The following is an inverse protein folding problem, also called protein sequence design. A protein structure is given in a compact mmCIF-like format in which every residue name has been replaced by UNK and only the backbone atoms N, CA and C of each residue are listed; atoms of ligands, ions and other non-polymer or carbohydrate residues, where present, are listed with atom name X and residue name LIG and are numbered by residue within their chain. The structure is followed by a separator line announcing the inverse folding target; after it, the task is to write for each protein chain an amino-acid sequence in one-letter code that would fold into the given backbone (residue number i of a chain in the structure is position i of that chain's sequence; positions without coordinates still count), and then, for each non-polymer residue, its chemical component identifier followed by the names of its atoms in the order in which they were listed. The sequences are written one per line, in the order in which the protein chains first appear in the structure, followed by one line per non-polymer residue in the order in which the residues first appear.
data_IF_541874305452
#
_entry.id   IF_541874305452
#
_cell.length_a   1.000
_cell.length_b   1.000
_cell.length_c   1.000
_cell.angle_alpha   90.00
_cell.angle_beta   90.00
_cell.angle_gamma   90.00
#
_symmetry.space_group_name_H-M   'P 1'
#
loop_
_entity.id
_entity.type
_entity.pdbx_description
1 polymer ?
#
# COMPACT_ATOMS: atom_id res chain seq x y z
N UNK A 1 4.85 -25.51 -54.29
CA UNK A 1 4.19 -24.96 -53.75
C UNK A 1 5.07 -25.27 -52.07
N UNK A 2 5.17 -24.42 -51.61
CA UNK A 2 5.72 -25.06 -49.91
C UNK A 2 4.50 -25.18 -49.72
N UNK A 3 4.49 -26.39 -48.60
CA UNK A 3 3.86 -26.92 -47.30
C UNK A 3 3.43 -26.49 -46.38
N UNK A 4 2.34 -25.64 -46.19
CA UNK A 4 2.13 -25.09 -44.42
C UNK A 4 2.67 -26.01 -43.62
N UNK A 5 3.53 -25.33 -42.62
CA UNK A 5 3.82 -26.17 -41.06
C UNK A 5 2.39 -25.48 -40.64
N UNK A 6 1.57 -26.67 -40.03
CA UNK A 6 0.85 -26.11 -39.00
C UNK A 6 1.59 -26.12 -37.41
N UNK A 7 1.49 -24.87 -37.16
CA UNK A 7 2.22 -24.29 -35.36
C UNK A 7 1.11 -24.83 -34.86
N UNK A 8 1.07 -25.93 -33.80
CA UNK A 8 0.02 -26.71 -32.66
C UNK A 8 0.63 -25.82 -31.70
N UNK A 9 -0.53 -24.82 -31.36
CA UNK A 9 -0.02 -24.11 -29.96
C UNK A 9 0.22 -25.06 -28.51
N UNK A 10 0.88 -24.95 -28.19
CA UNK A 10 0.94 -25.25 -26.83
C UNK A 10 0.72 -24.42 -26.04
N UNK A 11 -0.56 -25.38 -24.86
CA UNK A 11 -1.28 -24.85 -23.57
C UNK A 11 -0.14 -24.38 -22.72
N UNK A 12 -0.49 -22.92 -22.75
CA UNK A 12 0.43 -22.60 -21.02
C UNK A 12 0.11 -23.29 -19.56
N UNK A 13 0.56 -24.28 -19.41
CA UNK A 13 -0.51 -24.61 -18.04
C UNK A 13 0.03 -22.75 -17.10
N UNK A 14 -0.93 -22.18 -17.17
CA UNK A 14 -1.18 -21.15 -15.49
C UNK A 14 -0.53 -22.21 -14.52
N UNK A 15 0.62 -21.88 -13.76
CA UNK A 15 1.34 -21.33 -12.87
C UNK A 15 0.24 -21.03 -11.61
N UNK A 16 0.12 -21.66 -10.57
CA UNK A 16 -1.17 -21.15 -9.41
C UNK A 16 -0.60 -19.52 -9.03
N UNK A 17 -0.94 -18.94 -9.66
CA UNK A 17 -0.73 -17.38 -9.06
C UNK A 17 -0.87 -17.25 -7.35
N UNK A 18 0.28 -17.51 -6.66
CA UNK A 18 -0.08 -16.68 -5.09
C UNK A 18 -0.42 -15.71 -5.31
N UNK A 19 -1.24 -15.11 -4.98
CA UNK A 19 -1.69 -13.70 -4.39
C UNK A 19 -0.29 -12.78 -3.95
N UNK A 20 0.66 -12.32 -4.19
CA UNK A 20 1.42 -11.22 -3.78
C UNK A 20 1.35 -10.46 -2.87
N UNK A 21 1.69 -10.24 -1.82
CA UNK A 21 1.62 -9.67 -0.96
C UNK A 21 2.41 -8.20 -0.89
N UNK A 22 1.62 -7.27 -0.23
CA UNK A 22 1.86 -5.55 0.36
C UNK A 22 1.76 -5.31 1.35
N UNK A 23 2.90 -4.36 1.72
CA UNK A 23 2.23 -3.34 2.64
C UNK A 23 2.10 -1.93 1.93
N UNK A 24 1.20 -1.05 2.43
CA UNK A 24 1.01 0.36 2.48
C UNK A 24 1.57 0.92 3.25
N UNK A 25 2.51 2.19 3.16
CA UNK A 25 2.82 3.07 4.00
C UNK A 25 2.20 4.62 3.41
N UNK A 26 2.23 5.72 4.71
CA UNK A 26 1.29 6.53 4.36
C UNK A 26 0.04 6.37 3.68
N UNK A 27 -0.91 5.39 3.95
CA UNK A 27 -1.70 4.74 2.62
C UNK A 27 -3.09 5.46 2.70
N UNK A 28 -2.84 7.36 4.00
CA UNK A 28 -4.52 7.81 3.44
C UNK A 28 -5.61 7.06 3.54
N UNK A 29 -6.70 7.29 3.07
CA UNK A 29 -7.89 6.49 2.55
C UNK A 29 -7.91 5.05 1.93
N UNK A 30 -6.30 4.99 1.45
CA UNK A 30 -6.25 3.33 1.00
C UNK A 30 -6.94 3.26 -0.47
N UNK A 31 -6.50 4.44 -1.50
CA UNK A 31 -6.34 4.40 -2.66
C UNK A 31 -5.48 3.66 -3.44
N UNK A 32 -4.12 3.97 -2.72
CA UNK A 32 -3.10 3.06 -3.39
C UNK A 32 -3.51 1.43 -3.26
N UNK A 33 -3.78 1.17 -2.13
CA UNK A 33 -3.99 -0.04 -1.74
C UNK A 33 -5.55 -0.48 -2.66
N UNK A 34 -6.34 0.07 -3.19
CA UNK A 34 -7.06 -0.32 -3.87
C UNK A 34 -6.07 -0.62 -5.79
N UNK A 35 -5.61 0.40 -6.15
CA UNK A 35 -4.44 0.39 -6.89
C UNK A 35 -3.88 -0.95 -6.99
N UNK A 36 -2.70 -1.23 -5.81
CA UNK A 36 -2.34 -2.58 -5.53
C UNK A 36 -3.75 -3.78 -5.58
N UNK A 37 -4.50 -3.91 -4.94
CA UNK A 37 -5.41 -4.66 -5.27
C UNK A 37 -5.80 -5.17 -6.51
N UNK A 38 -6.45 -3.85 -7.68
CA UNK A 38 -6.92 -4.43 -9.14
C UNK A 38 -5.26 -4.96 -9.93
N UNK A 39 -3.98 -4.85 -9.47
CA UNK A 39 -2.79 -4.95 -10.06
C UNK A 39 -2.33 -6.58 -9.12
N UNK A 40 -3.83 -7.14 -8.61
CA UNK A 40 -3.70 -8.47 -7.96
C UNK A 40 -2.68 -9.18 -6.54
N UNK A 41 -2.38 -7.87 -5.77
CA UNK A 41 -1.75 -7.59 -4.96
C UNK A 41 -2.84 -7.89 -3.82
N UNK A 42 -2.20 -8.48 -2.40
CA UNK A 42 -3.01 -8.71 -1.44
C UNK A 42 -1.91 -7.80 -0.55
N UNK A 43 -2.87 -6.39 -0.16
CA UNK A 43 -2.45 -5.89 0.97
C UNK A 43 -2.88 -6.14 2.56
N UNK A 44 -1.29 -6.76 2.87
CA UNK A 44 -1.29 -7.41 4.21
C UNK A 44 -1.35 -6.73 5.54
N UNK A 45 -0.42 -5.55 5.05
CA UNK A 45 -0.78 -4.28 6.34
C UNK A 45 -0.76 -2.94 5.77
N UNK A 46 -1.04 -2.09 6.72
CA UNK A 46 -0.98 -0.73 6.07
C UNK A 46 -0.70 0.60 7.29
N UNK A 47 -0.07 1.24 7.36
CA UNK A 47 0.43 2.76 8.16
C UNK A 47 -0.54 4.03 8.05
N UNK A 48 -1.05 4.21 8.85
CA UNK A 48 -1.92 5.45 8.54
C UNK A 48 -2.16 6.34 9.89
N UNK A 49 -2.06 7.41 10.28
CA UNK A 49 -2.55 7.72 11.33
C UNK A 49 -3.74 8.94 11.65
N UNK A 50 -3.83 9.48 10.76
CA UNK A 50 -5.60 9.87 10.65
C UNK A 50 -6.72 9.35 10.50
N UNK A 51 -7.36 8.92 12.12
CA UNK A 51 -8.24 7.82 12.12
C UNK A 51 -9.64 8.43 11.06
N UNK A 52 -9.97 9.02 10.59
CA UNK A 52 -11.12 9.03 9.45
C UNK A 52 -10.36 8.16 8.37
N UNK A 53 -9.16 8.20 8.01
CA UNK A 53 -8.66 7.73 6.86
C UNK A 53 -8.63 6.39 7.15
N UNK A 54 -8.34 5.94 8.38
CA UNK A 54 -7.69 4.39 8.65
C UNK A 54 -9.05 3.71 8.81
N UNK A 55 -10.16 4.57 9.29
CA UNK A 55 -11.80 3.38 9.48
C UNK A 55 -11.82 3.21 7.89
N UNK A 56 -11.72 4.50 6.86
CA UNK A 56 -11.92 4.23 5.97
C UNK A 56 -11.06 3.24 4.83
N UNK A 57 -10.16 2.84 5.33
CA UNK A 57 -9.24 1.95 4.73
C UNK A 57 -9.79 0.75 5.07
N UNK A 58 -9.70 0.25 6.49
CA UNK A 58 -10.29 -1.04 6.97
C UNK A 58 -11.54 -1.34 6.62
N UNK A 59 -12.34 -0.61 5.90
CA UNK A 59 -13.86 -0.79 5.75
C UNK A 59 -13.78 -1.54 4.35
N UNK A 60 -12.99 -1.18 3.60
CA UNK A 60 -12.47 -1.78 2.07
C UNK A 60 -11.51 -2.63 2.36
N UNK A 61 -10.74 -2.76 3.00
CA UNK A 61 -9.23 -3.45 2.98
C UNK A 61 -9.44 -4.29 4.72
N UNK A 62 -10.54 -4.68 5.46
CA UNK A 62 -10.24 -5.56 7.01
C UNK A 62 -9.70 -6.43 7.32
N UNK A 63 -8.87 -7.19 5.69
CA UNK A 63 -7.90 -8.40 6.29
C UNK A 63 -6.32 -7.55 6.60
N UNK A 64 -6.42 -6.54 6.11
CA UNK A 64 -4.96 -6.05 6.30
C UNK A 64 -5.19 -5.10 7.69
N UNK A 65 -3.67 -5.37 8.01
CA UNK A 65 -3.39 -5.10 9.93
C UNK A 65 -2.90 -3.67 9.82
N UNK A 66 -3.28 -2.77 10.92
CA UNK A 66 -3.27 -1.39 10.74
C UNK A 66 -2.03 -1.63 11.54
N UNK A 67 -0.38 -0.69 11.26
CA UNK A 67 1.04 -1.13 11.73
C UNK A 67 0.50 -0.17 13.16
N UNK A 68 1.14 -0.99 14.02
CA UNK A 68 1.14 0.66 15.37
C UNK A 68 2.18 0.06 16.42
N UNK A 69 2.88 0.77 17.17
CA UNK A 69 3.77 0.92 18.09
C UNK A 69 2.99 -0.39 19.32
N UNK A 70 3.36 -1.44 19.26
CA UNK A 70 2.91 -2.48 20.45
C UNK A 70 3.37 -2.06 22.16
N UNK A 71 3.75 -1.01 22.39
CA UNK A 71 3.75 -0.05 23.86
C UNK A 71 2.93 0.31 24.00
N UNK A 72 2.68 1.26 22.97
CA UNK A 72 1.95 2.68 22.96
C UNK A 72 0.86 2.66 22.09
N UNK A 73 0.26 1.64 21.66
CA UNK A 73 -0.95 1.99 20.51
C UNK A 73 -0.48 3.10 19.51
N UNK A 74 0.12 3.35 19.48
CA UNK A 74 1.01 4.59 18.50
C UNK A 74 0.80 4.24 17.15
N UNK A 75 0.12 4.96 16.15
CA UNK A 75 -0.28 4.99 14.45
C UNK A 75 1.00 5.19 13.96
N UNK A 76 1.09 6.32 14.39
CA UNK A 76 2.80 7.34 13.83
C UNK A 76 4.25 6.74 13.63
N UNK A 77 4.12 6.69 12.54
CA UNK A 77 5.17 5.31 12.02
C UNK A 77 6.82 5.99 12.52
N UNK A 78 6.52 7.19 13.06
CA UNK A 78 8.11 7.57 13.20
C UNK A 78 7.92 6.70 14.98
N UNK A 79 6.96 6.19 15.44
CA UNK A 79 6.89 6.00 17.10
C UNK A 79 6.80 4.11 16.74
N UNK A 80 6.51 3.37 15.59
CA UNK A 80 6.43 2.25 15.31
C UNK A 80 7.67 1.26 15.44
N UNK A 81 8.53 0.91 16.19
CA UNK A 81 9.66 0.25 16.61
C UNK A 81 9.92 -1.15 14.98
N UNK A 82 11.51 -1.08 14.68
CA UNK A 82 11.74 -1.85 13.56
C UNK A 82 10.65 -3.19 13.81
N UNK A 83 10.80 -4.02 15.37
CA UNK A 83 10.34 -5.36 15.43
C UNK A 83 8.89 -5.40 14.42
N UNK A 84 8.23 -4.43 14.71
CA UNK A 84 6.78 -4.57 13.78
C UNK A 84 6.55 -4.72 12.57
N UNK A 85 8.01 -4.40 11.63
CA UNK A 85 8.20 -4.69 10.38
C UNK A 85 9.15 -5.81 10.23
N UNK A 86 10.05 -6.35 10.84
CA UNK A 86 10.18 -7.60 10.81
C UNK A 86 10.01 -9.03 10.68
N UNK A 87 8.49 -8.73 11.67
CA UNK A 87 7.75 -9.56 11.71
C UNK A 87 6.83 -10.29 9.66
N UNK A 88 7.75 -9.09 8.89
CA UNK A 88 7.16 -9.57 7.51
C UNK A 88 8.27 -9.75 6.90
N UNK A 89 9.25 -9.83 6.99
CA UNK A 89 10.58 -10.04 6.22
C UNK A 89 10.54 -11.47 5.80
N UNK A 90 11.00 -11.60 4.61
CA UNK A 90 10.56 -12.46 3.60
C UNK A 90 9.70 -12.95 3.31
N UNK A 91 8.04 -12.49 3.61
CA UNK A 91 6.89 -12.56 3.34
C UNK A 91 6.26 -11.41 2.25
N UNK A 92 6.89 -10.38 2.45
CA UNK A 92 5.80 -9.40 1.36
C UNK A 92 6.60 -9.18 0.05
N UNK A 93 6.22 -9.14 -1.10
CA UNK A 93 6.50 -8.71 -2.11
C UNK A 93 7.13 -7.39 -2.69
N UNK A 94 6.23 -6.64 -1.98
CA UNK A 94 6.16 -4.95 -2.84
C UNK A 94 5.86 -4.07 -0.88
N UNK A 95 6.62 -2.83 -1.03
CA UNK A 95 5.93 -1.70 -0.37
C UNK A 95 5.54 -0.44 -0.82
N UNK A 96 4.81 -0.03 -0.38
CA UNK A 96 4.18 0.94 -1.21
C UNK A 96 4.22 2.28 -0.12
N UNK A 97 4.71 3.44 -0.48
CA UNK A 97 4.81 4.41 0.20
C UNK A 97 4.65 5.52 -0.25
N UNK A 98 3.64 6.23 -0.07
CA UNK A 98 2.72 8.00 -0.79
C UNK A 98 3.23 8.90 0.54
N UNK A 99 4.14 9.12 0.90
CA UNK A 99 4.92 10.36 2.26
C UNK A 99 4.11 11.55 1.98
N UNK A 100 3.94 12.01 2.86
CA UNK A 100 3.38 13.81 2.31
C UNK A 100 4.80 14.75 1.38
N UNK A 101 3.80 15.29 1.03
CA UNK A 101 4.50 15.73 -0.31
C UNK A 101 4.87 16.95 -0.12
N UNK A 102 4.72 17.76 1.16
CA UNK A 102 5.21 18.83 2.10
C UNK A 102 5.65 18.96 3.76
N UNK A 103 6.24 19.26 4.11
CA UNK A 103 6.72 19.99 5.44
C UNK A 103 5.62 21.03 6.00
N UNK A 104 5.85 20.60 7.07
CA UNK A 104 4.70 22.13 7.85
C UNK A 104 5.37 23.42 7.50
N UNK A 105 4.60 24.36 7.54
CA UNK A 105 4.87 25.39 7.21
C UNK A 105 5.05 25.72 5.82
N UNK A 106 5.31 24.59 5.01
CA UNK A 106 5.41 24.84 3.35
C UNK A 106 4.02 25.67 2.73
N UNK A 107 4.43 27.38 2.13
CA UNK A 107 3.34 27.35 1.42
C UNK A 107 3.07 27.14 0.33
N UNK A 108 2.09 26.78 0.00
CA UNK A 108 1.15 26.32 -1.18
C UNK A 108 0.32 27.56 -1.81
N UNK A 109 0.06 27.50 -3.07
CA UNK A 109 -0.95 28.28 -3.80
C UNK A 109 -2.29 27.78 -3.55
N UNK A 110 -2.90 27.97 -3.14
CA UNK A 110 -4.45 28.00 -2.98
C UNK A 110 -5.35 29.17 -3.70
N UNK A 111 -6.68 28.95 -4.16
CA UNK A 111 -7.86 29.45 -4.70
C UNK A 111 -8.02 30.91 -3.85
N UNK A 112 -7.30 30.74 -2.75
CA UNK A 112 -7.21 32.67 -1.74
C UNK A 112 -5.82 32.96 -1.38
N UNK A 113 -5.01 32.67 -1.88
CA UNK A 113 -3.76 33.01 -1.86
C UNK A 113 -2.73 31.97 -1.54
N UNK A 114 -1.82 32.20 -0.86
CA UNK A 114 -0.76 30.93 -0.40
C UNK A 114 -1.02 30.75 1.09
N UNK A 115 -1.01 29.51 1.53
CA UNK A 115 -1.43 29.44 2.90
C UNK A 115 -0.20 27.86 3.00
N UNK A 116 0.00 28.28 4.32
CA UNK A 116 0.81 27.09 5.19
C UNK A 116 0.21 25.62 5.71
N UNK A 117 1.05 24.73 4.91
CA UNK A 117 -0.18 23.38 5.34
C UNK A 117 0.29 23.48 6.69
N UNK A 118 -0.32 23.03 7.48
CA UNK A 118 -0.82 22.19 8.78
C UNK A 118 -1.17 20.53 9.27
N UNK A 119 -0.08 20.41 10.10
CA UNK A 119 -0.42 18.82 10.40
C UNK A 119 -1.45 18.45 11.44
#
# INVERSE_FOLDING_TARGET
MPQSKKVTAVASKKRPVVAKTAISLFSGAGGDSLGLKQAGYNVVAFSEFKKPAINTHLKEFPASRLLTCPETASTDITKIPDETFEYYLGQVDVIFSGFPCFTAGTLVLTNSGHKEIQF
#
